data_IF_589938002990
#
_entry.id   IF_589938002990
#
_cell.length_a   1.000
_cell.length_b   1.000
_cell.length_c   1.000
_cell.angle_alpha   90.00
_cell.angle_beta   90.00
_cell.angle_gamma   90.00
#
_symmetry.space_group_name_H-M   'P 1'
#
loop_
_entity.id
_entity.type
_entity.pdbx_description
1 polymer ?
#
# COMPACT_ATOMS: atom_id res chain seq x y z
N UNK A 1 -54.36 -28.68 40.82
CA UNK A 1 -54.86 -29.00 42.33
C UNK A 1 -53.57 -28.58 42.97
N UNK A 2 -53.76 -27.04 43.49
CA UNK A 2 -52.38 -26.80 44.49
C UNK A 2 -52.76 -27.43 46.18
N UNK A 3 -51.50 -27.83 46.32
CA UNK A 3 -51.36 -27.87 47.83
C UNK A 3 -49.73 -27.54 48.13
N UNK A 4 -50.01 -26.49 49.15
CA UNK A 4 -48.39 -26.19 49.29
C UNK A 4 -47.93 -26.33 50.72
N UNK A 5 -46.40 -26.45 50.95
CA UNK A 5 -45.70 -25.87 52.40
C UNK A 5 -45.75 -26.83 53.15
N UNK A 6 -45.07 -27.24 54.06
CA UNK A 6 -44.16 -26.48 55.11
C UNK A 6 -42.54 -26.88 55.71
N UNK A 7 -42.04 -26.18 56.23
CA UNK A 7 -40.49 -26.15 56.55
C UNK A 7 -40.83 -26.58 57.86
N UNK A 8 -39.46 -27.50 58.15
CA UNK A 8 -39.30 -27.81 60.13
C UNK A 8 -38.01 -27.46 60.30
N UNK A 9 -37.42 -26.30 60.70
CA UNK A 9 -36.70 -25.98 61.91
C UNK A 9 -35.39 -26.33 62.35
N UNK A 10 -34.23 -25.79 62.52
CA UNK A 10 -32.81 -26.22 62.75
C UNK A 10 -32.97 -25.79 64.58
N UNK A 11 -32.20 -26.61 64.83
CA UNK A 11 -31.00 -25.33 65.67
C UNK A 11 -29.37 -26.13 65.77
N UNK A 12 -28.48 -25.74 65.49
CA UNK A 12 -27.64 -25.59 66.37
C UNK A 12 -25.98 -24.78 65.63
N UNK A 13 -26.29 -23.36 66.13
CA UNK A 13 -25.37 -22.95 65.88
C UNK A 13 -23.80 -22.26 67.46
N UNK A 14 -22.71 -22.83 67.56
CA UNK A 14 -22.23 -20.98 67.45
C UNK A 14 -20.92 -20.69 66.58
N UNK A 15 -21.11 -19.51 65.90
CA UNK A 15 -20.41 -18.38 66.78
C UNK A 15 -18.97 -18.33 66.68
N UNK A 16 -18.28 -17.42 65.72
CA UNK A 16 -17.15 -17.10 65.67
C UNK A 16 -15.85 -17.29 65.51
N UNK A 17 -14.94 -17.16 65.03
CA UNK A 17 -13.55 -16.82 64.51
C UNK A 17 -13.16 -15.84 63.63
N UNK A 18 -12.83 -14.81 63.19
CA UNK A 18 -11.93 -14.69 62.33
C UNK A 18 -10.53 -14.66 62.95
N UNK A 19 -9.42 -14.93 61.43
CA UNK A 19 -8.84 -13.23 61.33
C UNK A 19 -8.47 -13.21 59.88
N UNK A 20 -7.74 -12.41 59.42
CA UNK A 20 -7.84 -11.78 57.97
C UNK A 20 -6.07 -12.14 57.41
N UNK A 21 -6.10 -11.67 56.15
CA UNK A 21 -5.31 -11.26 55.46
C UNK A 21 -4.13 -12.34 54.14
N UNK A 22 -4.54 -12.28 53.36
CA UNK A 22 -3.93 -13.02 52.03
C UNK A 22 -4.21 -12.40 50.92
N UNK A 23 -3.77 -11.96 49.67
CA UNK A 23 -4.25 -11.14 48.55
C UNK A 23 -3.32 -11.95 47.72
N UNK A 24 -3.65 -12.62 46.59
CA UNK A 24 -3.10 -12.66 45.23
C UNK A 24 -4.27 -12.89 44.18
N UNK A 25 -4.07 -11.90 43.40
CA UNK A 25 -3.74 -11.45 42.02
C UNK A 25 -3.80 -12.94 40.67
N UNK A 26 -4.17 -12.21 40.00
CA UNK A 26 -5.00 -12.95 38.92
C UNK A 26 -4.37 -13.64 38.16
N UNK A 27 -5.07 -14.92 37.33
CA UNK A 27 -4.71 -15.43 36.29
C UNK A 27 -5.58 -15.01 34.85
N UNK A 28 -5.43 -14.03 34.37
CA UNK A 28 -5.36 -13.52 33.01
C UNK A 28 -4.47 -14.65 32.17
N UNK A 29 -5.54 -15.02 31.18
CA UNK A 29 -5.20 -15.90 29.91
C UNK A 29 -3.90 -15.98 29.71
N UNK A 30 -3.08 -16.96 29.72
CA UNK A 30 -2.03 -17.49 28.96
C UNK A 30 -2.16 -18.09 27.58
N UNK A 31 -2.69 -17.49 26.74
CA UNK A 31 -2.54 -17.89 25.22
C UNK A 31 -1.23 -16.54 24.86
N UNK A 32 -0.23 -17.69 24.19
CA UNK A 32 1.19 -16.82 24.10
C UNK A 32 0.80 -15.77 22.66
N UNK A 33 1.32 -14.67 22.99
CA UNK A 33 1.27 -13.42 21.94
C UNK A 33 1.59 -14.03 20.91
N UNK A 34 0.67 -13.75 19.71
CA UNK A 34 1.18 -13.90 18.17
C UNK A 34 2.93 -12.95 18.20
N UNK A 35 3.60 -13.84 17.92
CA UNK A 35 4.95 -12.90 17.56
C UNK A 35 4.87 -12.27 16.12
N UNK A 36 3.83 -11.39 16.46
CA UNK A 36 3.97 -9.89 15.22
C UNK A 36 4.47 -8.76 16.21
N UNK A 37 5.49 -8.02 15.17
CA UNK A 37 5.55 -6.40 15.13
C UNK A 37 4.60 -5.66 15.07
N UNK A 38 4.73 -4.55 16.37
CA UNK A 38 3.59 -3.70 15.86
C UNK A 38 3.39 -3.19 14.61
N UNK A 39 1.96 -2.17 13.80
CA UNK A 39 2.31 -1.66 12.93
C UNK A 39 3.17 -0.48 12.76
N UNK A 40 3.42 0.30 14.02
CA UNK A 40 4.44 1.46 14.14
C UNK A 40 5.88 0.47 13.97
N UNK A 41 6.46 -0.41 14.40
CA UNK A 41 7.39 -0.63 14.27
C UNK A 41 7.67 -1.43 12.88
N UNK A 42 6.89 -2.07 12.51
CA UNK A 42 6.66 -2.33 11.11
C UNK A 42 7.12 -1.21 10.10
N UNK A 43 6.23 -0.40 10.09
CA UNK A 43 6.78 1.04 9.57
C UNK A 43 7.76 1.87 9.77
N UNK A 44 8.32 1.49 10.74
CA UNK A 44 10.12 2.18 11.32
C UNK A 44 11.05 1.71 10.66
N UNK A 45 10.79 0.05 11.05
CA UNK A 45 11.69 -0.71 10.43
C UNK A 45 11.74 -0.76 8.26
N UNK A 46 10.40 -0.86 7.86
CA UNK A 46 10.53 -0.56 6.57
C UNK A 46 10.91 0.61 5.84
N UNK A 47 10.97 2.08 6.99
CA UNK A 47 10.80 3.27 6.07
C UNK A 47 12.64 3.48 6.13
N UNK A 48 13.24 3.16 7.40
CA UNK A 48 14.86 2.66 7.82
C UNK A 48 15.84 2.02 6.44
N UNK A 49 15.16 0.60 6.35
CA UNK A 49 15.47 -0.23 5.21
C UNK A 49 15.22 0.71 3.82
N UNK A 50 14.04 1.29 3.31
CA UNK A 50 14.36 2.28 2.32
C UNK A 50 15.27 3.46 2.11
N UNK A 51 15.25 3.78 3.34
CA UNK A 51 16.27 5.55 3.60
C UNK A 51 17.84 4.70 3.32
N UNK A 52 18.07 3.61 3.70
CA UNK A 52 19.74 3.44 4.01
C UNK A 52 20.22 2.64 2.17
N UNK A 53 18.95 2.04 1.02
CA UNK A 53 19.13 1.63 0.16
C UNK A 53 19.86 2.80 -0.77
N UNK A 54 18.80 3.80 -0.25
CA UNK A 54 19.13 5.35 -0.78
C UNK A 54 20.35 5.88 -1.06
N UNK A 55 20.89 5.36 0.14
CA UNK A 55 23.13 5.31 0.21
C UNK A 55 23.52 4.15 -0.35
N UNK A 56 23.51 3.30 0.47
CA UNK A 56 24.09 2.01 0.21
C UNK A 56 23.80 1.38 -1.07
N UNK A 57 22.49 0.75 -1.80
CA UNK A 57 22.54 0.63 -3.08
C UNK A 57 22.22 -1.08 -3.49
N UNK A 58 22.13 -1.75 -1.50
CA UNK A 58 22.24 -2.62 -1.22
C UNK A 58 20.42 -3.61 -1.66
N UNK A 59 20.07 -3.69 -3.14
CA UNK A 59 18.55 -4.52 -3.20
C UNK A 59 18.61 -5.61 -2.02
N UNK A 60 19.89 -6.66 -1.68
CA UNK A 60 19.54 -7.66 -1.01
C UNK A 60 19.34 -7.84 0.15
N UNK A 61 20.17 -6.71 0.68
CA UNK A 61 19.70 -5.95 2.22
C UNK A 61 18.00 -5.86 2.08
N UNK A 62 17.68 -5.05 1.56
CA UNK A 62 15.95 -4.24 1.13
C UNK A 62 15.01 -5.61 1.46
N UNK A 63 15.72 -7.22 0.57
CA UNK A 63 14.82 -8.19 0.24
C UNK A 63 15.09 -8.79 1.91
N UNK A 64 15.95 -8.71 2.25
CA UNK A 64 16.25 -9.63 3.77
C UNK A 64 15.43 -8.78 4.87
N UNK A 65 15.36 -7.57 4.95
CA UNK A 65 14.70 -6.66 5.98
C UNK A 65 13.25 -7.16 5.35
N UNK A 66 12.83 -7.08 4.56
CA UNK A 66 11.20 -7.47 3.94
C UNK A 66 11.11 -8.69 4.29
N UNK A 67 11.83 -9.71 4.27
CA UNK A 67 11.85 -10.72 5.11
C UNK A 67 11.56 -11.06 6.46
N UNK A 68 12.33 -10.16 6.69
CA UNK A 68 12.52 -10.21 8.63
C UNK A 68 11.20 -9.41 9.17
N UNK A 69 10.79 -8.40 8.39
CA UNK A 69 9.17 -8.17 8.99
C UNK A 69 8.50 -9.28 9.21
N UNK A 70 8.45 -10.28 8.69
CA UNK A 70 7.35 -11.92 8.56
C UNK A 70 6.19 -11.24 8.59
N UNK A 71 5.86 -10.12 7.99
CA UNK A 71 4.23 -9.95 7.76
C UNK A 71 4.35 -9.84 6.26
N UNK A 72 3.35 -10.41 5.73
CA UNK A 72 2.99 -10.56 4.34
C UNK A 72 1.80 -9.44 4.02
N UNK A 73 0.83 -9.14 4.98
CA UNK A 73 -0.42 -8.33 5.06
C UNK A 73 -0.04 -6.82 5.23
N UNK A 74 1.39 -6.55 5.45
CA UNK A 74 2.09 -4.90 5.81
C UNK A 74 2.91 -5.29 4.49
N UNK A 75 3.17 -5.82 3.66
CA UNK A 75 3.99 -5.58 2.49
C UNK A 75 3.12 -4.39 1.35
N UNK A 76 1.84 -4.28 1.21
CA UNK A 76 0.95 -3.40 0.18
C UNK A 76 1.52 -2.18 1.27
N UNK A 77 0.96 -1.87 2.32
CA UNK A 77 1.19 -0.69 3.15
C UNK A 77 2.77 -0.21 3.25
N UNK A 78 3.83 -0.88 3.14
CA UNK A 78 4.88 -0.55 3.14
C UNK A 78 5.61 -0.02 1.70
N UNK A 79 4.93 -0.74 0.43
CA UNK A 79 5.03 0.11 -0.99
C UNK A 79 4.50 1.41 -1.06
N UNK A 80 2.97 1.54 -0.30
CA UNK A 80 2.70 2.81 -0.50
C UNK A 80 3.36 3.68 0.02
N UNK A 81 3.67 3.47 1.51
CA UNK A 81 4.94 4.39 2.41
C UNK A 81 5.89 4.99 1.65
N UNK A 82 6.71 3.79 1.06
CA UNK A 82 7.59 3.57 -0.10
C UNK A 82 7.86 4.56 -1.38
N UNK A 83 6.66 4.97 -1.83
CA UNK A 83 6.45 5.58 -2.96
C UNK A 83 5.84 6.53 -2.76
N UNK A 84 5.11 7.10 -1.66
CA UNK A 84 4.62 8.71 -1.30
C UNK A 84 5.84 9.13 -0.38
N UNK A 85 6.92 8.33 -0.17
CA UNK A 85 8.26 9.05 0.57
C UNK A 85 8.93 9.83 -0.86
N UNK A 86 8.99 8.44 -1.70
CA UNK A 86 9.48 9.17 -2.75
C UNK A 86 9.52 10.46 -3.69
N UNK A 87 7.92 10.84 -3.43
CA UNK A 87 7.56 12.07 -3.80
C UNK A 87 8.18 13.31 -3.56
N UNK A 88 8.73 13.76 -2.80
CA UNK A 88 9.69 14.48 -1.99
C UNK A 88 10.97 14.37 -2.03
N UNK A 89 11.21 13.25 -3.22
CA UNK A 89 12.85 12.87 -2.94
C UNK A 89 13.73 12.97 -4.28
N UNK A 90 14.71 13.40 -4.44
CA UNK A 90 15.73 13.52 -5.51
C UNK A 90 15.07 12.63 -6.66
N UNK A 91 15.44 13.19 -7.93
CA UNK A 91 15.01 11.95 -9.43
C UNK A 91 15.82 10.78 -9.18
N UNK A 92 16.88 11.02 -8.84
CA UNK A 92 18.13 9.42 -9.04
C UNK A 92 17.29 8.57 -7.58
N UNK A 93 16.23 9.34 -6.79
CA UNK A 93 16.47 8.40 -5.80
C UNK A 93 15.00 7.74 -6.37
N UNK A 94 14.19 8.53 -6.79
CA UNK A 94 12.45 7.85 -7.51
C UNK A 94 13.36 6.80 -8.58
N UNK A 95 14.06 6.83 -8.99
CA UNK A 95 14.41 6.18 -10.37
C UNK A 95 14.88 4.75 -9.76
N UNK A 96 15.73 4.71 -8.56
CA UNK A 96 16.06 3.74 -7.55
C UNK A 96 15.01 3.27 -7.19
N UNK A 97 13.97 3.59 -6.72
CA UNK A 97 12.97 2.86 -5.94
C UNK A 97 11.67 2.26 -6.97
N UNK A 98 12.15 2.75 -8.07
CA UNK A 98 11.02 1.88 -9.48
C UNK A 98 11.83 1.01 -9.81
N UNK A 99 13.27 0.85 -10.19
CA UNK A 99 14.04 -0.14 -9.87
C UNK A 99 13.59 -1.36 -8.95
N UNK A 100 14.05 -0.96 -7.80
CA UNK A 100 13.90 -1.49 -6.50
C UNK A 100 12.58 -2.70 -6.79
N UNK A 101 11.63 -1.79 -6.40
CA UNK A 101 10.26 -2.76 -6.62
C UNK A 101 9.90 -3.32 -7.58
N UNK A 102 10.02 -3.43 -8.88
CA UNK A 102 10.37 -3.97 -10.58
C UNK A 102 11.57 -5.85 -9.84
N UNK A 103 12.72 -5.02 -9.06
CA UNK A 103 13.97 -5.82 -8.88
C UNK A 103 13.12 -7.18 -7.87
N UNK A 104 12.63 -6.40 -6.56
CA UNK A 104 11.67 -7.01 -5.55
C UNK A 104 10.59 -7.96 -5.88
N UNK A 105 9.92 -7.54 -7.10
CA UNK A 105 8.54 -8.41 -7.57
C UNK A 105 9.03 -9.22 -8.72
N UNK A 106 10.38 -9.38 -9.00
CA UNK A 106 10.65 -10.33 -10.04
C UNK A 106 11.70 -11.23 -9.03
N UNK A 107 12.07 -10.66 -8.14
CA UNK A 107 12.80 -11.95 -7.43
C UNK A 107 12.15 -13.39 -7.00
N UNK A 108 13.52 -14.32 -7.46
CA UNK A 108 13.35 -15.50 -7.49
C UNK A 108 13.00 -16.33 -6.09
N UNK A 109 12.65 -15.89 -5.04
CA UNK A 109 12.52 -15.84 -3.82
C UNK A 109 11.07 -15.42 -3.48
N UNK A 110 10.40 -14.87 -4.63
CA UNK A 110 8.75 -14.02 -4.20
C UNK A 110 8.77 -12.99 -2.88
N UNK A 111 10.03 -12.33 -2.88
CA UNK A 111 10.00 -11.13 -1.99
C UNK A 111 8.37 -10.13 -1.85
N UNK A 112 8.55 -9.57 -2.89
CA UNK A 112 6.68 -8.86 -3.07
C UNK A 112 6.40 -9.91 -4.06
N UNK A 113 5.00 -10.20 -4.12
CA UNK A 113 3.73 -10.65 -5.18
C UNK A 113 3.59 -9.05 -5.71
N UNK A 114 2.96 -9.77 -7.04
CA UNK A 114 2.06 -8.55 -7.88
C UNK A 114 1.05 -8.17 -7.28
N UNK A 115 -0.03 -9.05 -6.44
CA UNK A 115 -0.73 -8.62 -5.90
C UNK A 115 -0.92 -7.39 -4.51
N UNK A 116 0.38 -7.79 -3.93
CA UNK A 116 1.11 -6.78 -2.91
C UNK A 116 1.25 -5.15 -3.75
N UNK A 117 1.70 -5.09 -5.09
CA UNK A 117 2.00 -4.48 -4.71
C UNK A 117 0.95 -3.72 -5.87
N UNK A 118 0.42 -4.35 -6.47
CA UNK A 118 -1.28 -3.56 -6.75
C UNK A 118 -1.59 -2.92 -5.89
N UNK A 119 -2.00 -3.59 -4.84
CA UNK A 119 -2.79 -2.86 -3.51
C UNK A 119 -2.17 -1.90 -2.94
N UNK A 120 -0.86 -1.56 -3.00
CA UNK A 120 0.01 -0.87 -2.43
C UNK A 120 -0.24 0.25 -3.57
N UNK A 121 -0.12 0.46 -5.15
CA UNK A 121 -0.38 1.29 -5.73
C UNK A 121 -1.59 1.80 -5.83
N UNK A 122 -2.83 0.83 -5.61
CA UNK A 122 -4.11 0.77 -4.98
C UNK A 122 -4.39 2.41 -3.93
N UNK A 123 -3.30 1.89 -2.68
CA UNK A 123 -3.39 3.15 -1.55
C UNK A 123 -2.53 4.35 -1.71
N UNK A 124 -1.96 4.28 -2.70
CA UNK A 124 -1.00 5.69 -3.30
C UNK A 124 -1.88 6.12 -3.92
N UNK A 125 -3.18 5.96 -5.20
CA UNK A 125 -4.09 6.35 -5.53
C UNK A 125 -4.80 6.98 -4.72
N UNK A 126 -4.91 6.39 -3.89
CA UNK A 126 -6.53 7.00 -2.99
C UNK A 126 -6.11 7.94 -2.06
N UNK A 127 -5.07 8.20 -1.90
CA UNK A 127 -4.55 9.84 -1.42
C UNK A 127 -4.06 10.34 -2.50
N UNK A 128 -3.51 10.47 -3.54
CA UNK A 128 -2.82 11.06 -4.66
C UNK A 128 -3.68 12.59 -4.80
N UNK A 129 -4.98 12.79 -4.06
CA UNK A 129 -5.35 14.29 -4.48
C UNK A 129 -5.21 15.48 -3.01
N UNK A 130 -4.65 14.66 -2.16
CA UNK A 130 -3.76 15.41 -1.08
C UNK A 130 -2.67 15.56 -0.97
N UNK A 131 -2.09 14.19 -1.62
CA UNK A 131 -0.53 14.12 -1.71
C UNK A 131 -0.21 15.50 -2.62
N UNK A 132 -0.63 15.62 -3.59
CA UNK A 132 -0.21 16.82 -4.79
C UNK A 132 -0.53 18.26 -4.35
N UNK A 133 -1.19 18.47 -2.88
CA UNK A 133 -0.71 19.20 -2.43
C UNK A 133 0.11 19.83 -1.83
N UNK A 134 0.72 19.04 -1.11
CA UNK A 134 2.39 19.34 -0.75
C UNK A 134 3.23 19.14 -1.90
N UNK A 135 3.17 17.49 -2.76
CA UNK A 135 3.73 17.89 -3.68
C UNK A 135 3.27 17.92 -5.14
N UNK A 136 2.99 19.12 -5.93
CA UNK A 136 2.49 18.92 -6.99
C UNK A 136 3.12 18.37 -8.03
N UNK A 137 4.16 17.55 -8.30
CA UNK A 137 4.81 16.54 -9.03
C UNK A 137 4.32 15.08 -8.95
N UNK A 138 3.72 14.96 -7.88
CA UNK A 138 3.39 13.56 -6.94
C UNK A 138 2.94 12.77 -8.13
N UNK A 139 1.76 13.24 -8.77
CA UNK A 139 0.90 12.32 -10.02
C UNK A 139 2.24 11.99 -11.58
N UNK A 140 3.42 12.39 -12.15
CA UNK A 140 4.26 13.02 -12.84
C UNK A 140 5.14 11.80 -12.62
N UNK A 141 5.70 11.77 -11.33
CA UNK A 141 5.85 10.75 -10.47
C UNK A 141 6.10 9.33 -10.16
N UNK A 142 4.89 9.47 -10.35
CA UNK A 142 3.70 8.12 -10.13
C UNK A 142 3.84 7.66 -11.50
N UNK A 143 3.25 8.79 -12.25
CA UNK A 143 3.37 7.58 -14.24
C UNK A 143 5.14 7.23 -14.42
N UNK A 144 6.07 7.90 -13.20
CA UNK A 144 7.11 7.16 -13.69
C UNK A 144 7.58 5.82 -13.22
N UNK A 145 6.74 5.83 -12.12
CA UNK A 145 6.81 4.81 -11.22
C UNK A 145 6.41 3.38 -12.16
N UNK A 146 5.01 3.42 -12.72
CA UNK A 146 4.05 2.97 -13.58
C UNK A 146 4.65 2.33 -14.62
N UNK A 147 5.31 3.51 -15.52
CA UNK A 147 5.98 3.27 -17.11
C UNK A 147 7.56 1.68 -16.52
N UNK A 148 8.13 2.24 -15.73
CA UNK A 148 8.80 1.19 -15.00
C UNK A 148 8.10 -0.55 -14.95
N UNK A 149 6.97 -0.48 -13.80
CA UNK A 149 6.68 -1.46 -13.73
C UNK A 149 5.90 -2.28 -15.16
N UNK A 150 5.27 -0.99 -16.13
CA UNK A 150 4.92 -1.87 -16.75
C UNK A 150 6.38 -2.17 -18.08
N UNK A 151 6.95 -1.65 -18.37
CA UNK A 151 7.81 -1.87 -18.80
C UNK A 151 8.43 -3.02 -18.82
N UNK A 152 8.78 -3.49 -17.79
CA UNK A 152 9.47 -4.89 -16.95
C UNK A 152 8.57 -6.17 -17.07
N UNK A 153 7.37 -5.65 -17.28
CA UNK A 153 6.05 -6.65 -17.76
C UNK A 153 5.62 -7.44 -16.03
N UNK A 154 5.97 -6.59 -14.89
CA UNK A 154 5.55 -7.01 -13.71
C UNK A 154 4.14 -6.42 -13.61
N UNK A 155 3.25 -5.51 -14.08
CA UNK A 155 1.95 -5.11 -13.75
C UNK A 155 1.43 -4.73 -15.50
N UNK A 156 0.14 -5.02 -16.09
CA UNK A 156 0.12 -4.66 -17.28
C UNK A 156 -0.64 -3.17 -17.27
N UNK A 157 -0.45 -2.60 -18.80
CA UNK A 157 -0.78 -1.24 -18.73
C UNK A 157 -2.58 -0.97 -18.55
N UNK A 158 -3.14 -2.43 -19.04
CA UNK A 158 -4.38 -2.84 -18.90
C UNK A 158 -5.32 -2.17 -17.06
N UNK A 159 -4.40 -3.35 -15.90
CA UNK A 159 -4.48 -3.48 -15.21
C UNK A 159 -4.26 -2.26 -14.50
N UNK A 160 -2.98 -1.31 -14.58
CA UNK A 160 -2.65 -0.02 -14.23
C UNK A 160 -3.52 1.31 -14.89
N UNK A 161 -3.85 0.65 -15.88
CA UNK A 161 -5.55 2.16 -16.07
C UNK A 161 -6.21 1.94 -15.12
N UNK A 162 -6.90 0.38 -14.80
CA UNK A 162 -7.80 0.23 -13.92
C UNK A 162 -7.42 1.17 -12.71
N UNK A 163 -6.68 0.78 -12.01
CA UNK A 163 -5.85 1.46 -10.89
C UNK A 163 -6.17 2.74 -11.08
N UNK A 164 -5.62 3.30 -12.36
CA UNK A 164 -5.50 4.98 -12.54
C UNK A 164 -7.57 5.54 -12.33
N UNK A 165 -8.31 4.39 -13.09
CA UNK A 165 -9.63 4.88 -13.07
C UNK A 165 -10.25 4.99 -11.56
N UNK A 166 -9.94 3.40 -11.43
CA UNK A 166 -11.42 3.78 -10.12
C UNK A 166 -10.45 4.38 -8.90
N UNK A 167 -9.62 4.96 -9.26
CA UNK A 167 -8.45 5.93 -8.03
C UNK A 167 -9.11 7.30 -7.59
N UNK A 168 -8.56 7.34 -6.21
CA UNK A 168 -8.59 8.60 -5.34
C UNK A 168 -9.52 8.15 -4.47
N UNK A 169 -10.17 9.41 -3.36
CA UNK A 169 -10.69 9.12 -2.59
C UNK A 169 -12.13 8.02 -2.16
N UNK A 170 -12.78 8.60 -2.87
CA UNK A 170 -13.49 7.95 -3.64
C UNK A 170 -13.60 7.23 -5.58
N UNK A 171 -14.07 6.20 -5.61
CA UNK A 171 -13.85 5.32 -6.90
C UNK A 171 -14.08 6.17 -8.33
N UNK A 172 -13.15 7.11 -9.01
CA UNK A 172 -13.38 7.56 -10.37
C UNK A 172 -12.95 8.90 -9.89
N UNK A 173 -12.53 9.57 -8.36
CA UNK A 173 -11.91 11.25 -8.00
C UNK A 173 -11.13 11.03 -8.62
N UNK A 174 -10.36 10.40 -9.16
CA UNK A 174 -8.94 11.25 -9.93
C UNK A 174 -9.13 11.48 -11.33
N UNK A 175 -10.10 10.85 -11.98
CA UNK A 175 -10.78 11.15 -13.26
C UNK A 175 -11.48 12.60 -13.17
N UNK A 176 -12.23 12.82 -12.16
CA UNK A 176 -12.59 14.64 -12.12
C UNK A 176 -11.90 15.35 -11.28
N UNK A 177 -10.77 15.44 -11.25
CA UNK A 177 -9.86 16.22 -10.50
C UNK A 177 -8.50 16.20 -11.38
N UNK A 178 -8.50 15.13 -12.94
CA UNK A 178 -7.89 15.19 -14.04
C UNK A 178 -6.40 14.37 -13.57
N UNK A 179 -6.18 14.38 -12.32
CA UNK A 179 -4.99 14.04 -12.01
C UNK A 179 -5.06 12.38 -12.60
N UNK A 180 -5.87 11.12 -12.53
CA UNK A 180 -5.77 10.39 -13.69
C UNK A 180 -5.38 10.50 -14.75
N UNK A 181 -5.16 11.50 -15.68
CA UNK A 181 -4.53 12.12 -17.30
C UNK A 181 -3.42 12.70 -16.99
N UNK A 182 -3.27 13.08 -15.71
CA UNK A 182 -1.66 13.08 -14.86
C UNK A 182 -0.68 12.42 -14.86
N UNK A 183 -1.26 11.13 -14.40
CA UNK A 183 -0.71 9.99 -14.18
C UNK A 183 -0.86 9.19 -15.56
N UNK A 184 -1.43 9.00 -16.05
CA UNK A 184 -1.57 7.83 -17.33
C UNK A 184 -0.81 8.64 -18.41
N UNK A 185 -0.34 9.95 -18.43
CA UNK A 185 -0.07 10.53 -19.26
C UNK A 185 1.44 10.43 -18.87
N UNK A 186 1.64 10.75 -18.14
CA UNK A 186 2.89 10.96 -17.70
C UNK A 186 3.68 9.19 -18.07
N UNK A 187 2.88 8.01 -17.47
CA UNK A 187 3.06 6.85 -17.86
C UNK A 187 3.81 6.46 -19.41
N UNK A 188 2.76 6.95 -20.03
CA UNK A 188 2.83 6.76 -21.34
C UNK A 188 4.06 7.80 -22.12
N UNK A 189 4.27 8.68 -21.67
CA UNK A 189 5.06 10.10 -21.71
C UNK A 189 6.59 9.03 -21.61
N UNK A 190 6.89 8.85 -20.46
CA UNK A 190 8.14 7.89 -20.44
C UNK A 190 8.28 6.81 -20.97
N UNK A 191 7.31 6.20 -20.84
CA UNK A 191 7.25 4.76 -22.00
C UNK A 191 7.51 5.21 -23.18
N UNK A 192 7.11 5.81 -23.77
CA UNK A 192 7.45 6.96 -25.26
C UNK A 192 8.91 7.46 -24.91
N UNK A 193 9.45 7.65 -24.57
CA UNK A 193 10.95 8.65 -24.65
C UNK A 193 12.03 7.57 -24.28
N UNK A 194 11.62 6.62 -23.14
CA UNK A 194 12.49 5.63 -23.03
C UNK A 194 12.73 4.64 -24.14
N UNK A 195 11.77 4.22 -24.39
CA UNK A 195 11.23 2.55 -25.00
C UNK A 195 11.09 2.78 -26.61
N UNK A 196 10.70 4.02 -27.29
CA UNK A 196 10.31 4.81 -28.38
C UNK A 196 8.73 4.68 -28.31
N UNK A 197 8.01 5.10 -29.56
CA UNK A 197 7.01 4.72 -30.50
C UNK A 197 6.57 3.39 -30.58
N UNK A 198 7.10 2.20 -30.86
CA UNK A 198 6.88 1.44 -31.68
C UNK A 198 6.70 0.27 -30.15
N UNK A 199 7.35 0.44 -28.89
CA UNK A 199 7.36 -0.28 -27.89
C UNK A 199 6.15 0.70 -27.18
N UNK A 200 5.78 2.02 -27.39
CA UNK A 200 4.43 2.27 -26.35
C UNK A 200 3.28 1.49 -27.59
N UNK A 201 3.53 1.50 -28.75
CA UNK A 201 1.89 1.26 -29.78
C UNK A 201 1.86 -0.30 -29.33
N UNK A 202 2.57 -1.10 -29.33
CA UNK A 202 2.65 -2.86 -28.95
C UNK A 202 1.78 -2.78 -27.30
N UNK A 203 2.72 -1.99 -26.51
CA UNK A 203 1.55 -2.06 -24.97
C UNK A 203 0.45 -1.73 -25.01
N UNK A 204 0.27 -0.39 -25.73
CA UNK A 204 -1.19 0.03 -26.21
C UNK A 204 -2.16 -1.13 -26.56
N UNK A 205 -1.86 -1.36 -27.94
CA UNK A 205 -2.36 -2.20 -28.87
C UNK A 205 -2.97 -3.84 -27.70
N UNK A 206 -1.87 -4.11 -26.70
CA UNK A 206 -2.18 -5.05 -26.33
C UNK A 206 -3.58 -5.31 -24.81
N UNK A 207 -3.88 -3.95 -24.52
CA UNK A 207 -4.87 -3.24 -23.90
C UNK A 207 -5.89 -2.69 -24.21
N UNK A 208 -6.62 -3.43 -23.29
CA UNK A 208 -8.52 -2.58 -23.97
C UNK A 208 -8.55 -1.60 -23.23
N UNK A 209 -7.41 -0.32 -22.96
CA UNK A 209 -8.17 0.82 -22.51
C UNK A 209 -8.09 1.98 -22.96
N UNK A 210 -9.43 2.45 -23.25
CA UNK A 210 -9.86 4.10 -24.03
C UNK A 210 -9.15 5.10 -22.98
N UNK A 211 -8.11 5.55 -23.88
CA UNK A 211 -7.33 6.82 -22.98
C UNK A 211 -8.88 8.18 -22.80
N UNK A 212 -9.68 8.18 -24.22
CA UNK A 212 -10.47 9.13 -23.75
C UNK A 212 -11.08 9.24 -22.48
N UNK A 213 -11.24 7.67 -22.08
CA UNK A 213 -12.03 7.38 -20.77
C UNK A 213 -11.40 8.21 -19.56
N UNK A 214 -10.29 8.87 -19.78
CA UNK A 214 -9.56 9.49 -18.90
C UNK A 214 -9.43 10.86 -18.49
N UNK A 215 -9.78 11.44 -20.00
CA UNK A 215 -10.54 13.19 -20.06
C UNK A 215 -11.30 13.84 -18.85
N UNK A 216 -10.24 14.46 -18.19
CA UNK A 216 -11.24 15.36 -16.70
C UNK A 216 -12.43 15.93 -17.41
N UNK A 217 -13.86 16.03 -17.22
CA UNK A 217 -15.03 16.51 -17.62
C UNK A 217 -15.12 18.10 -17.93
N UNK A 218 -14.10 19.07 -17.17
CA UNK A 218 -14.73 20.40 -17.07
C UNK A 218 -13.05 21.21 -16.96
N UNK A 219 -11.96 20.22 -17.90
CA UNK A 219 -10.88 20.81 -18.00
C UNK A 219 -10.03 21.44 -18.66
N UNK A 220 -9.98 22.90 -19.27
CA UNK A 220 -9.14 23.48 -20.47
C UNK A 220 -7.86 23.35 -20.28
N UNK A 221 -7.22 22.47 -19.24
CA UNK A 221 -5.65 22.45 -19.18
C UNK A 221 -5.56 21.16 -19.81
N UNK A 222 -4.36 21.51 -21.28
CA UNK A 222 -3.82 20.19 -22.24
C UNK A 222 -3.26 19.63 -20.71
N UNK A 223 -3.80 18.38 -20.51
CA UNK A 223 -3.06 17.53 -19.68
C UNK A 223 -1.88 16.63 -20.58
N UNK A 224 -0.71 15.94 -19.91
CA UNK A 224 -0.03 15.09 -20.53
C UNK A 224 -0.68 14.12 -21.65
N UNK A 225 -1.50 13.16 -21.27
CA UNK A 225 -2.27 12.34 -22.09
C UNK A 225 -2.81 13.36 -23.60
N UNK A 226 -3.15 14.26 -23.65
CA UNK A 226 -3.80 15.03 -24.98
C UNK A 226 -2.67 14.28 -26.33
N UNK A 227 -1.39 14.22 -25.69
CA UNK A 227 -0.44 13.81 -26.69
C UNK A 227 -0.67 12.76 -27.60
N UNK A 228 -1.59 11.60 -27.07
CA UNK A 228 -1.12 10.48 -27.05
C UNK A 228 -2.81 10.16 -27.51
N UNK A 229 -3.93 11.35 -27.56
CA UNK A 229 -5.16 10.83 -28.04
C UNK A 229 -5.55 11.38 -29.67
#
# INVERSE_FOLDING_TARGET
MNFSNRDLRNPNRPLAASPARGQTSGFTQNTPPERGWSEERLQEMSMASIREFYSARDEKEVALCIKDLNSQSFHPTMIALWVTDSFERKDMERHLLAKLLVNLARSHDGVLSQEQLVKGFESVLSTLEDVVNDAPKAAEFLGHIFAKIIVENVVTLNEIGRLIYDGGEEPGRLLETGLAADVLGSTLGVINTEKGETVLNEIRASSSLRLEDFRPPHSNKSSILEKFI
#
